data_IF_873296378345
#
_entry.id   IF_873296378345
#
_cell.length_a   1.000
_cell.length_b   1.000
_cell.length_c   1.000
_cell.angle_alpha   90.00
_cell.angle_beta   90.00
_cell.angle_gamma   90.00
#
_symmetry.space_group_name_H-M   'P 1'
#
loop_
_entity.id
_entity.type
_entity.pdbx_description
1 polymer ?
#
# COMPACT_ATOMS: atom_id res chain seq x y z
N UNK A 1 22.79 -8.13 -11.04
CA UNK A 1 23.99 -7.95 -9.70
C UNK A 1 23.80 -8.28 -8.24
N UNK A 2 22.63 -8.40 -7.14
CA UNK A 2 23.05 -9.46 -5.80
C UNK A 2 23.49 -10.28 -6.08
N UNK A 3 23.44 -11.25 -7.19
CA UNK A 3 23.62 -13.01 -6.91
C UNK A 3 25.33 -12.58 -7.36
N UNK A 4 25.67 -11.79 -8.68
CA UNK A 4 27.10 -11.96 -8.22
C UNK A 4 27.90 -11.14 -7.36
N UNK A 5 26.92 -10.13 -6.56
CA UNK A 5 27.51 -9.63 -5.47
C UNK A 5 28.04 -11.03 -4.58
N UNK A 6 27.12 -11.53 -4.28
CA UNK A 6 27.21 -12.99 -3.30
C UNK A 6 28.23 -13.57 -3.94
N UNK A 7 28.23 -14.11 -4.82
CA UNK A 7 29.74 -14.98 -5.41
C UNK A 7 30.85 -14.15 -5.21
N UNK A 8 30.76 -12.74 -5.25
CA UNK A 8 32.05 -12.14 -5.19
C UNK A 8 32.86 -11.65 -3.49
N UNK A 9 31.46 -11.77 -2.72
CA UNK A 9 31.40 -11.93 -0.89
C UNK A 9 31.88 -13.27 -0.97
N UNK A 10 31.36 -14.09 -1.07
CA UNK A 10 32.59 -15.82 -1.12
C UNK A 10 33.59 -15.50 -1.44
N UNK A 11 33.83 -15.04 -2.87
CA UNK A 11 34.92 -15.03 -3.02
C UNK A 11 36.32 -14.84 -2.48
N UNK A 12 35.66 -13.32 -1.49
CA UNK A 12 36.77 -12.34 -1.24
C UNK A 12 36.64 -12.33 0.51
N UNK A 13 35.86 -13.03 1.03
CA UNK A 13 35.46 -13.27 2.23
C UNK A 13 34.42 -13.65 3.01
N UNK A 14 34.45 -15.49 2.92
CA UNK A 14 33.62 -16.33 2.94
C UNK A 14 32.61 -15.68 4.07
N UNK A 15 33.29 -15.33 5.23
CA UNK A 15 32.41 -14.74 6.26
C UNK A 15 30.76 -14.07 6.09
N UNK A 16 31.34 -13.30 5.13
CA UNK A 16 30.60 -11.79 4.82
C UNK A 16 29.51 -12.60 3.87
N UNK A 17 30.11 -13.42 2.82
CA UNK A 17 29.01 -14.10 2.35
C UNK A 17 28.00 -14.97 2.73
N UNK A 18 28.20 -15.54 4.07
CA UNK A 18 27.73 -16.21 4.67
C UNK A 18 26.62 -16.00 5.38
N UNK A 19 27.35 -14.88 5.86
CA UNK A 19 26.02 -13.95 6.87
C UNK A 19 25.03 -12.92 5.60
N UNK A 20 25.12 -12.86 4.52
CA UNK A 20 24.39 -12.85 3.52
C UNK A 20 23.52 -13.53 2.62
N UNK A 21 24.07 -14.60 2.70
CA UNK A 21 23.20 -16.07 2.58
C UNK A 21 22.22 -16.75 4.00
N UNK A 22 22.57 -16.18 4.68
CA UNK A 22 22.04 -16.77 6.13
C UNK A 22 20.72 -15.23 6.03
N UNK A 23 21.09 -14.56 6.21
CA UNK A 23 19.62 -13.09 5.81
C UNK A 23 18.77 -13.62 4.56
N UNK A 24 19.61 -13.51 3.70
CA UNK A 24 18.62 -13.73 2.48
C UNK A 24 17.92 -15.31 2.46
N UNK A 25 18.26 -16.13 3.42
CA UNK A 25 17.80 -17.37 3.61
C UNK A 25 16.23 -17.54 4.73
N UNK A 26 16.95 -17.08 5.52
CA UNK A 26 15.45 -16.81 6.67
C UNK A 26 14.70 -15.55 5.96
N UNK A 27 15.21 -14.71 5.49
CA UNK A 27 13.98 -13.84 5.44
C UNK A 27 13.15 -14.48 4.49
N UNK A 28 13.97 -15.41 3.28
CA UNK A 28 13.16 -15.96 2.69
C UNK A 28 11.84 -17.19 3.10
N UNK A 29 12.69 -17.84 4.33
CA UNK A 29 11.68 -18.68 5.02
C UNK A 29 10.48 -17.66 5.88
N UNK A 30 10.93 -17.39 6.56
CA UNK A 30 10.21 -16.21 7.21
C UNK A 30 8.96 -15.84 6.02
N UNK A 31 9.17 -15.47 4.82
CA UNK A 31 8.09 -14.81 3.77
C UNK A 31 7.51 -15.92 3.36
N UNK A 32 7.86 -17.09 3.62
CA UNK A 32 7.13 -18.26 2.97
C UNK A 32 5.89 -18.74 3.85
N UNK A 33 6.59 -18.71 5.04
CA UNK A 33 5.77 -19.11 5.69
C UNK A 33 4.63 -17.92 6.70
N UNK A 34 4.63 -16.87 5.96
CA UNK A 34 3.70 -15.66 6.41
C UNK A 34 2.33 -15.83 5.40
N UNK A 35 1.82 -15.92 6.21
CA UNK A 35 0.29 -16.15 5.39
C UNK A 35 -0.79 -15.17 5.81
N UNK A 36 -1.33 -14.18 5.02
CA UNK A 36 -0.78 -13.92 3.61
C UNK A 36 0.45 -13.15 3.21
N UNK A 37 0.97 -13.40 2.32
CA UNK A 37 1.73 -12.86 1.91
C UNK A 37 1.73 -11.52 0.97
N UNK A 38 2.10 -10.44 1.55
CA UNK A 38 1.99 -9.13 0.94
C UNK A 38 3.17 -8.65 -0.24
N UNK A 39 2.84 -7.68 -0.79
CA UNK A 39 3.90 -7.23 -1.86
C UNK A 39 5.00 -6.67 -0.86
N UNK A 40 4.45 -5.49 0.33
CA UNK A 40 5.32 -4.83 0.93
C UNK A 40 5.77 -5.43 2.01
N UNK A 41 5.92 -6.81 2.26
CA UNK A 41 7.14 -7.78 2.97
C UNK A 41 8.13 -8.21 2.18
N UNK A 42 8.43 -7.89 0.77
CA UNK A 42 9.37 -7.72 0.06
C UNK A 42 10.11 -6.60 -0.10
N UNK A 43 9.72 -5.70 0.99
CA UNK A 43 10.91 -4.75 1.24
C UNK A 43 12.17 -5.29 2.52
N UNK A 44 12.01 -6.58 2.89
CA UNK A 44 12.79 -6.97 4.05
C UNK A 44 14.25 -7.45 3.16
N UNK A 45 14.25 -7.77 1.74
CA UNK A 45 15.29 -7.68 0.59
C UNK A 45 15.89 -6.86 0.29
N UNK A 46 15.24 -5.38 0.27
CA UNK A 46 15.50 -4.38 -0.40
C UNK A 46 17.01 -4.30 0.19
N UNK A 47 17.43 -4.34 1.64
CA UNK A 47 18.55 -3.95 2.04
C UNK A 47 19.64 -5.26 2.19
N UNK A 48 19.18 -6.37 2.13
CA UNK A 48 20.31 -7.16 1.38
C UNK A 48 20.71 -7.44 0.41
N UNK A 49 19.33 -6.66 -0.74
CA UNK A 49 20.12 -6.91 -2.58
C UNK A 49 20.76 -5.51 -2.70
N UNK A 50 20.39 -4.61 -1.84
CA UNK A 50 21.37 -3.56 -2.18
C UNK A 50 23.08 -3.44 -1.60
N UNK A 51 22.76 -4.10 -0.65
CA UNK A 51 24.23 -4.17 -0.13
C UNK A 51 25.11 -4.91 -1.19
N UNK A 52 24.72 -6.57 -1.29
CA UNK A 52 25.08 -7.44 -2.34
C UNK A 52 25.45 -6.45 -4.12
N UNK A 53 24.59 -6.13 -4.28
CA UNK A 53 24.61 -4.88 -5.53
C UNK A 53 25.99 -4.25 -5.10
N UNK A 54 26.04 -3.25 -3.71
CA UNK A 54 27.62 -2.30 -3.70
C UNK A 54 28.66 -3.59 -3.62
N UNK A 55 28.82 -4.35 -3.21
CA UNK A 55 29.72 -5.39 -3.36
C UNK A 55 30.12 -5.97 -4.79
N UNK A 56 29.45 -6.13 -5.59
CA UNK A 56 29.13 -6.39 -6.66
C UNK A 56 29.89 -5.32 -7.41
N UNK A 57 29.27 -4.15 -7.05
CA UNK A 57 29.68 -2.74 -8.12
C UNK A 57 31.27 -2.56 -7.89
N UNK A 58 31.95 -2.50 -6.21
CA UNK A 58 32.99 -2.57 -5.78
C UNK A 58 34.27 -3.40 -6.17
N UNK A 59 33.45 -5.36 -6.69
CA UNK A 59 34.26 -6.01 -7.62
C UNK A 59 34.58 -5.62 -8.99
N UNK A 60 33.42 -4.66 -9.41
CA UNK A 60 34.01 -4.86 -10.92
C UNK A 60 34.86 -3.76 -11.35
N UNK A 61 35.09 -2.69 -10.09
CA UNK A 61 35.28 -1.62 -10.25
C UNK A 61 37.19 -2.35 -10.00
N UNK A 62 37.28 -3.34 -8.73
CA UNK A 62 38.58 -3.47 -8.68
C UNK A 62 39.22 -4.27 -9.65
N UNK A 63 38.53 -5.39 -10.58
CA UNK A 63 38.89 -5.94 -11.35
C UNK A 63 39.01 -5.16 -12.55
N UNK A 64 38.56 -4.40 -12.85
CA UNK A 64 38.63 -2.93 -13.80
C UNK A 64 40.06 -2.58 -13.81
N UNK A 65 40.10 -2.16 -12.25
CA UNK A 65 41.85 -1.66 -12.45
C UNK A 65 43.14 -2.26 -12.50
N UNK A 66 42.40 -3.69 -11.95
CA UNK A 66 43.80 -5.09 -12.24
C UNK A 66 43.70 -5.37 -13.52
N UNK A 67 42.91 -5.22 -14.42
CA UNK A 67 43.64 -5.63 -15.96
C UNK A 67 44.14 -4.69 -16.88
N UNK A 68 43.84 -3.17 -16.07
CA UNK A 68 44.76 -1.67 -16.70
C UNK A 68 46.19 -1.60 -16.31
N UNK A 69 46.77 -2.63 -15.22
CA UNK A 69 47.86 -2.64 -15.29
C UNK A 69 48.96 -3.46 -16.10
N UNK A 70 50.36 -3.16 -16.39
CA UNK A 70 51.31 -4.20 -16.68
C UNK A 70 50.93 -5.16 -16.05
N UNK A 71 51.86 -6.23 -17.06
CA UNK A 71 51.48 -7.64 -16.23
C UNK A 71 49.72 -8.50 -15.66
N UNK A 72 48.95 -8.22 -16.29
CA UNK A 72 47.25 -8.27 -15.92
C UNK A 72 47.66 -9.88 -15.89
N UNK A 73 46.73 -10.23 -14.81
CA UNK A 73 46.39 -11.09 -15.07
C UNK A 73 44.69 -11.40 -15.27
N UNK A 74 44.97 -12.28 -17.04
CA UNK A 74 43.68 -12.70 -17.35
C UNK A 74 42.54 -13.54 -17.04
N UNK A 75 42.95 -14.27 -15.97
CA UNK A 75 42.06 -15.04 -15.02
C UNK A 75 40.90 -13.93 -14.53
N UNK A 76 40.91 -12.91 -14.06
CA UNK A 76 40.12 -12.04 -13.87
C UNK A 76 39.01 -11.32 -15.05
N UNK A 77 38.95 -11.59 -16.55
CA UNK A 77 38.55 -11.08 -17.43
C UNK A 77 36.92 -11.70 -17.38
N UNK A 78 37.01 -13.05 -16.83
CA UNK A 78 35.95 -13.86 -17.05
C UNK A 78 34.87 -13.43 -16.22
N UNK A 79 35.17 -13.30 -15.25
CA UNK A 79 34.34 -12.73 -13.64
C UNK A 79 34.13 -11.07 -13.61
N UNK A 80 34.72 -10.76 -14.78
CA UNK A 80 34.84 -8.82 -14.94
C UNK A 80 33.56 -8.87 -15.98
N UNK A 81 33.04 -9.88 -16.96
CA UNK A 81 32.41 -9.50 -18.37
C UNK A 81 31.05 -10.25 -17.72
N UNK A 82 31.16 -11.38 -16.87
CA UNK A 82 29.90 -11.38 -16.08
C UNK A 82 29.44 -10.07 -15.23
N UNK A 83 30.25 -9.81 -14.57
CA UNK A 83 29.97 -8.50 -13.63
C UNK A 83 29.33 -7.25 -14.43
N UNK A 84 30.11 -6.92 -15.27
CA UNK A 84 29.67 -6.34 -16.33
C UNK A 84 28.34 -6.52 -17.08
N UNK A 85 27.83 -7.75 -17.31
CA UNK A 85 26.24 -8.25 -18.37
C UNK A 85 25.66 -7.87 -17.40
N UNK A 86 25.68 -8.22 -15.86
CA UNK A 86 24.98 -8.09 -14.53
C UNK A 86 24.58 -6.89 -14.22
N UNK A 87 25.66 -6.06 -14.98
CA UNK A 87 25.35 -4.56 -14.51
C UNK A 87 24.58 -3.28 -15.79
N UNK A 88 24.58 -4.08 -16.50
CA UNK A 88 24.32 -3.99 -17.97
C UNK A 88 22.79 -4.29 -17.79
N UNK A 89 22.44 -5.30 -17.44
CA UNK A 89 21.00 -6.18 -16.85
C UNK A 89 20.13 -5.20 -16.06
N UNK A 90 20.43 -4.74 -15.48
CA UNK A 90 20.05 -3.81 -14.49
C UNK A 90 20.09 -2.50 -14.49
N UNK A 91 21.09 -1.70 -15.54
CA UNK A 91 20.86 -0.47 -16.10
C UNK A 91 19.74 -0.44 -17.22
N UNK A 92 19.75 -0.85 -18.10
CA UNK A 92 18.30 -1.52 -18.98
C UNK A 92 17.07 -1.48 -17.91
N UNK A 93 16.86 -1.74 -16.63
CA UNK A 93 15.77 -1.53 -16.47
C UNK A 93 15.73 -0.47 -15.99
N UNK A 94 16.44 0.23 -15.30
CA UNK A 94 16.92 2.28 -14.44
C UNK A 94 15.29 2.62 -15.16
N UNK A 95 15.71 3.01 -16.29
CA UNK A 95 14.26 3.50 -16.94
C UNK A 95 12.96 3.27 -16.23
N UNK A 96 12.57 2.10 -16.38
CA UNK A 96 11.54 2.05 -15.88
C UNK A 96 10.73 1.59 -14.61
N UNK A 97 12.48 1.69 -13.98
CA UNK A 97 11.60 2.01 -12.53
C UNK A 97 11.96 3.15 -12.06
N UNK A 98 12.46 4.16 -12.77
CA UNK A 98 12.38 5.55 -12.50
C UNK A 98 11.15 6.15 -12.92
N UNK A 99 10.32 5.72 -14.29
CA UNK A 99 9.16 5.71 -14.19
C UNK A 99 8.01 5.33 -13.72
N UNK A 100 8.02 4.09 -12.96
CA UNK A 100 7.23 3.49 -12.24
C UNK A 100 7.24 4.94 -10.93
N UNK A 101 8.30 4.93 -10.13
CA UNK A 101 8.43 6.00 -9.07
C UNK A 101 8.13 6.90 -9.03
N UNK A 102 8.40 7.24 -10.24
CA UNK A 102 7.80 8.64 -10.56
C UNK A 102 6.13 8.98 -10.55
N UNK A 103 5.71 8.00 -10.99
CA UNK A 103 4.21 7.79 -11.22
C UNK A 103 3.66 7.62 -9.89
N UNK A 104 4.35 7.26 -8.81
CA UNK A 104 4.20 6.80 -7.46
C UNK A 104 4.38 7.94 -6.46
N UNK A 105 4.96 8.83 -6.91
CA UNK A 105 5.18 10.24 -5.98
C UNK A 105 4.48 11.28 -5.53
N UNK A 106 2.92 10.87 -6.37
CA UNK A 106 1.61 11.15 -6.13
C UNK A 106 0.94 10.08 -5.57
N UNK A 107 0.34 10.22 -4.55
CA UNK A 107 -1.11 9.29 -3.98
C UNK A 107 -2.19 9.10 -5.60
N UNK A 108 -2.17 8.43 -6.12
CA UNK A 108 -3.32 8.06 -7.07
C UNK A 108 -4.64 8.31 -5.94
N UNK A 109 -5.18 9.57 -6.86
CA UNK A 109 -6.68 10.28 -6.61
C UNK A 109 -7.30 10.40 -7.81
N UNK A 110 -8.61 9.59 -7.08
CA UNK A 110 -9.66 9.51 -9.08
C UNK A 110 -10.59 10.71 -8.69
N UNK A 111 -11.10 11.07 -9.62
CA UNK A 111 -12.02 12.40 -9.56
C UNK A 111 -13.32 12.01 -8.80
N UNK A 112 -13.63 10.43 -8.39
CA UNK A 112 -14.62 9.98 -7.58
C UNK A 112 -14.33 10.58 -5.90
N UNK A 113 -13.15 10.59 -5.78
CA UNK A 113 -12.15 10.91 -4.35
C UNK A 113 -12.38 12.29 -4.22
N UNK A 114 -12.31 12.99 -5.36
CA UNK A 114 -12.57 14.23 -5.09
C UNK A 114 -13.72 14.83 -4.90
N UNK A 115 -14.51 14.49 -5.67
CA UNK A 115 -15.84 14.73 -5.68
C UNK A 115 -16.84 14.58 -4.28
N UNK A 116 -16.25 13.23 -3.80
CA UNK A 116 -16.88 12.87 -2.16
C UNK A 116 -16.53 13.84 -1.20
N UNK A 117 -14.92 14.26 -1.38
CA UNK A 117 -14.45 15.04 -0.87
C UNK A 117 -15.35 16.61 -0.55
N UNK A 118 -15.41 16.90 -2.02
CA UNK A 118 -16.38 18.06 -1.82
C UNK A 118 -17.73 17.79 -1.66
N UNK A 119 -18.19 17.29 -1.59
CA UNK A 119 -19.72 16.38 -1.16
C UNK A 119 -19.66 16.42 0.07
N UNK A 120 -18.98 15.80 1.07
CA UNK A 120 -19.21 15.91 2.27
C UNK A 120 -18.23 17.19 2.94
N UNK A 121 -17.79 17.99 3.00
CA UNK A 121 -17.44 19.49 2.56
C UNK A 121 -18.79 20.48 3.06
N UNK A 122 -19.82 20.38 1.90
CA UNK A 122 -20.89 20.80 1.45
C UNK A 122 -22.29 20.08 2.20
N UNK A 123 -22.10 19.29 2.72
CA UNK A 123 -23.16 18.40 3.47
C UNK A 123 -22.96 17.71 4.93
N UNK A 124 -21.63 18.44 5.63
CA UNK A 124 -21.54 18.41 7.00
C UNK A 124 -20.48 19.09 7.69
N UNK A 125 -21.27 19.48 8.63
CA UNK A 125 -19.50 20.53 9.45
C UNK A 125 -18.81 19.97 9.76
N UNK A 126 -17.45 20.62 10.13
CA UNK A 126 -16.36 20.20 10.35
C UNK A 126 -15.96 19.30 11.96
N UNK A 127 -17.53 19.59 12.81
CA UNK A 127 -17.20 18.81 13.83
C UNK A 127 -18.18 17.41 13.93
N UNK A 128 -18.28 17.64 12.26
CA UNK A 128 -19.34 16.54 12.02
C UNK A 128 -18.42 15.02 12.11
N UNK A 129 -19.44 13.78 12.57
CA UNK A 129 -18.59 12.39 12.71
C UNK A 129 -18.77 12.05 11.13
N UNK A 130 -17.81 11.17 10.86
CA UNK A 130 -17.91 10.50 9.39
C UNK A 130 -17.18 9.11 9.65
N UNK A 131 -18.52 7.81 9.66
CA UNK A 131 -17.90 6.68 9.76
C UNK A 131 -17.43 6.19 8.17
N UNK A 132 -16.13 5.91 8.33
CA UNK A 132 -16.06 4.62 7.10
C UNK A 132 -14.30 3.74 6.66
N UNK A 133 -14.65 2.79 5.88
CA UNK A 133 -13.56 1.82 5.81
C UNK A 133 -12.33 2.58 5.19
N UNK A 134 -12.44 4.00 4.28
CA UNK A 134 -11.31 4.70 3.93
C UNK A 134 -11.12 6.18 4.94
N UNK A 135 -10.50 6.09 5.36
CA UNK A 135 -10.01 7.28 6.44
C UNK A 135 -9.46 8.45 5.79
N UNK A 136 -8.86 8.45 4.38
CA UNK A 136 -8.42 9.48 4.07
C UNK A 136 -9.28 10.86 2.86
N UNK A 137 -10.68 9.80 2.91
CA UNK A 137 -12.03 10.83 2.98
C UNK A 137 -12.20 11.85 3.91
N UNK A 138 -12.94 11.30 4.64
CA UNK A 138 -12.75 12.07 6.33
C UNK A 138 -11.66 13.53 6.03
N UNK A 139 -10.10 12.93 5.94
CA UNK A 139 -8.98 13.31 6.59
C UNK A 139 -9.25 14.88 5.48
N UNK A 140 -9.29 14.38 3.93
CA UNK A 140 -9.04 15.83 2.90
C UNK A 140 -10.53 16.56 2.98
N UNK A 141 -11.99 16.04 3.57
CA UNK A 141 -12.71 16.58 3.78
C UNK A 141 -12.77 18.06 4.92
N UNK A 142 -11.84 17.95 5.67
CA UNK A 142 -11.57 18.44 6.86
C UNK A 142 -12.86 17.78 8.26
N UNK A 143 -13.34 16.31 8.31
CA UNK A 143 -14.27 15.95 9.07
C UNK A 143 -13.34 14.94 9.83
N UNK A 144 -14.32 15.09 11.31
CA UNK A 144 -13.76 14.11 12.07
C UNK A 144 -14.33 12.24 11.88
N UNK A 145 -13.33 11.30 12.68
CA UNK A 145 -13.86 9.72 12.68
C UNK A 145 -14.11 9.59 13.93
N UNK A 146 -15.11 8.72 14.47
CA UNK A 146 -15.04 8.30 15.73
C UNK A 146 -13.56 7.96 16.31
N UNK A 147 -13.43 8.15 17.56
CA UNK A 147 -12.06 7.63 17.80
C UNK A 147 -11.87 6.59 17.86
N UNK A 148 -13.00 5.47 18.07
CA UNK A 148 -12.90 4.20 18.24
C UNK A 148 -12.67 3.43 17.10
N UNK A 149 -13.10 4.12 15.62
CA UNK A 149 -13.48 3.77 14.02
C UNK A 149 -11.98 4.34 13.53
N UNK A 150 -11.74 5.46 13.87
CA UNK A 150 -10.03 5.92 13.33
C UNK A 150 -9.54 4.55 12.37
N UNK A 151 -9.12 3.65 13.04
CA UNK A 151 -8.66 2.07 12.60
C UNK A 151 -10.05 0.85 12.01
N UNK A 152 -10.17 1.15 10.80
CA UNK A 152 -11.06 -0.25 10.25
C UNK A 152 -10.42 -0.62 9.36
N UNK A 153 -9.17 -0.79 9.24
CA UNK A 153 -8.56 -1.92 8.90
C UNK A 153 -9.21 -3.45 8.50
N UNK A 154 -8.50 -4.30 7.74
CA UNK A 154 -9.31 -5.54 6.92
C UNK A 154 -8.43 -6.49 8.53
N UNK A 155 -7.36 -6.06 8.88
CA UNK A 155 -6.77 -6.96 9.33
C UNK A 155 -7.79 -7.27 10.55
N UNK A 156 -8.64 -6.21 11.30
CA UNK A 156 -9.21 -5.93 12.70
C UNK A 156 -10.81 -6.27 12.38
N UNK A 157 -11.44 -6.41 11.13
CA UNK A 157 -12.87 -7.12 10.89
C UNK A 157 -12.07 -8.43 10.77
N UNK A 158 -11.08 -9.03 10.03
CA UNK A 158 -10.72 -10.67 9.76
C UNK A 158 -10.58 -11.35 11.25
N UNK A 159 -10.18 -10.51 12.29
CA UNK A 159 -9.70 -11.10 13.15
C UNK A 159 -10.85 -11.19 14.33
N UNK A 160 -12.18 -10.53 13.73
CA UNK A 160 -12.85 -10.46 14.66
C UNK A 160 -13.05 -9.42 15.60
N UNK A 161 -12.12 -8.41 15.87
CA UNK A 161 -11.51 -7.39 16.75
C UNK A 161 -12.60 -6.07 16.48
N UNK A 162 -13.35 -6.15 15.00
CA UNK A 162 -14.23 -5.52 15.14
C UNK A 162 -15.05 -5.90 14.05
N UNK A 163 -16.86 -6.15 14.83
CA UNK A 163 -17.70 -6.78 14.42
C UNK A 163 -18.72 -5.62 13.63
N UNK A 164 -19.47 -6.29 13.01
CA UNK A 164 -21.13 -5.98 12.95
C UNK A 164 -21.79 -4.93 14.04
N UNK A 165 -21.56 -5.30 14.76
CA UNK A 165 -22.36 -5.04 16.46
C UNK A 165 -21.35 -4.05 16.61
N UNK A 166 -20.36 -4.35 16.77
CA UNK A 166 -19.42 -3.35 17.30
C UNK A 166 -19.49 -1.70 16.43
N UNK A 167 -19.46 -2.12 15.57
CA UNK A 167 -19.45 -0.92 14.10
C UNK A 167 -20.66 -0.08 14.45
N UNK A 168 -22.21 -1.01 14.73
CA UNK A 168 -23.24 -0.85 14.73
C UNK A 168 -23.56 0.82 16.50
N UNK A 169 -22.75 0.25 17.22
CA UNK A 169 -22.86 0.30 18.51
C UNK A 169 -22.39 1.58 18.64
N UNK A 170 -20.98 1.31 18.18
CA UNK A 170 -20.18 2.93 17.63
C UNK A 170 -20.91 3.98 17.18
N UNK A 171 -21.47 3.49 15.95
CA UNK A 171 -22.42 4.53 15.07
C UNK A 171 -23.76 5.24 15.65
N UNK A 172 -24.25 4.53 16.49
CA UNK A 172 -25.34 4.93 17.19
C UNK A 172 -25.17 5.84 18.87
N UNK A 173 -23.37 5.59 19.01
CA UNK A 173 -22.59 6.52 20.38
C UNK A 173 -22.74 7.79 19.99
N UNK A 174 -22.06 7.51 18.42
CA UNK A 174 -21.24 8.79 17.75
C UNK A 174 -22.20 10.22 16.81
N UNK A 175 -23.62 8.93 16.34
CA UNK A 175 -24.61 9.79 15.40
C UNK A 175 -24.02 9.93 14.80
N UNK A 176 -23.04 9.92 13.58
CA UNK A 176 -22.33 10.40 12.60
C UNK A 176 -23.08 10.95 11.52
N UNK A 177 -23.28 12.22 10.84
CA UNK A 177 -23.90 12.86 9.93
C UNK A 177 -23.28 12.19 8.52
N UNK A 178 -22.59 11.61 8.37
CA UNK A 178 -22.67 10.81 6.89
C UNK A 178 -21.73 9.46 7.31
N UNK A 179 -21.94 8.60 6.27
CA UNK A 179 -21.21 7.48 6.65
C UNK A 179 -20.83 6.67 4.80
N UNK A 180 -19.92 6.39 4.88
CA UNK A 180 -18.93 5.99 3.30
C UNK A 180 -18.48 4.92 3.03
N UNK A 181 -19.15 4.19 2.77
CA UNK A 181 -18.51 3.04 2.20
C UNK A 181 -17.99 3.14 0.80
N UNK A 182 -16.16 2.87 0.83
CA UNK A 182 -15.48 3.08 -0.43
C UNK A 182 -14.08 2.20 -0.55
N UNK A 183 -13.71 1.70 0.53
CA UNK A 183 -12.01 0.88 0.63
C UNK A 183 -12.27 -0.25 -0.67
N UNK A 184 -12.39 -0.30 -1.88
CA UNK A 184 -13.30 -1.31 -2.83
C UNK A 184 -13.90 -2.36 -1.90
N UNK A 185 -15.22 -1.69 -1.38
CA UNK A 185 -16.05 -2.46 -0.39
C UNK A 185 -15.93 -2.96 0.38
N UNK A 186 -14.65 -2.70 1.69
CA UNK A 186 -14.45 -3.68 2.96
C UNK A 186 -15.17 -3.75 3.54
N UNK A 187 -16.12 -2.70 3.77
CA UNK A 187 -17.24 -2.57 5.10
C UNK A 187 -18.83 -3.52 4.38
N UNK A 188 -18.77 -3.41 3.25
CA UNK A 188 -19.85 -3.98 2.15
C UNK A 188 -19.41 -5.71 2.26
N UNK A 189 -18.02 -6.10 1.87
CA UNK A 189 -18.33 -6.83 1.51
C UNK A 189 -17.57 -7.94 2.79
N UNK A 190 -16.94 -7.26 4.29
CA UNK A 190 -16.77 -8.28 5.56
C UNK A 190 -17.79 -7.60 6.49
N UNK A 191 -18.32 -6.60 6.18
CA UNK A 191 -19.84 -6.55 7.29
C UNK A 191 -20.62 -5.81 6.59
N UNK A 192 -20.97 -7.19 6.17
CA UNK A 192 -22.36 -7.01 5.38
C UNK A 192 -23.67 -6.65 6.09
N UNK A 193 -23.63 -7.08 7.36
CA UNK A 193 -25.28 -6.11 8.32
C UNK A 193 -25.05 -5.47 8.54
N UNK A 194 -23.92 -4.81 8.51
CA UNK A 194 -23.54 -3.39 8.68
C UNK A 194 -24.38 -1.85 7.24
N UNK A 195 -23.59 -2.85 6.17
CA UNK A 195 -24.22 -2.19 4.93
C UNK A 195 -26.19 -2.42 5.45
N UNK A 196 -26.39 -3.33 5.39
CA UNK A 196 -27.96 -3.34 5.45
C UNK A 196 -28.67 -2.36 6.57
N UNK A 197 -27.95 -2.49 8.08
CA UNK A 197 -28.60 -1.90 9.00
C UNK A 197 -28.37 -0.06 8.71
N UNK A 198 -27.34 0.18 8.07
CA UNK A 198 -27.07 1.35 7.54
C UNK A 198 -28.40 2.11 6.27
N UNK A 199 -28.13 0.73 5.63
CA UNK A 199 -29.71 1.03 4.58
C UNK A 199 -31.31 1.46 4.92
N UNK A 200 -31.53 0.69 6.81
CA UNK A 200 -32.56 1.26 6.88
C UNK A 200 -32.42 2.48 7.90
N UNK A 201 -31.20 3.29 8.50
CA UNK A 201 -30.98 3.80 9.53
C UNK A 201 -30.55 4.97 8.65
N UNK A 202 -29.74 5.15 7.44
CA UNK A 202 -29.84 6.32 7.33
C UNK A 202 -30.11 6.24 5.19
N UNK A 203 -30.30 7.58 4.41
CA UNK A 203 -30.34 8.04 3.34
C UNK A 203 -28.97 7.71 2.23
N UNK A 204 -29.46 7.01 1.10
CA UNK A 204 -28.28 7.18 0.35
C UNK A 204 -28.55 8.65 -0.48
N UNK A 205 -27.00 9.24 -0.48
CA UNK A 205 -27.06 10.54 -1.18
C UNK A 205 -26.08 10.39 -2.13
N UNK A 206 -25.20 9.56 -2.20
CA UNK A 206 -24.10 9.24 -3.55
C UNK A 206 -24.13 7.74 -3.59
N UNK A 207 -24.11 7.48 -5.12
CA UNK A 207 -23.60 6.41 -5.18
C UNK A 207 -22.44 6.50 -6.59
N UNK A 208 -21.37 6.02 -6.63
CA UNK A 208 -20.52 5.88 -7.53
C UNK A 208 -20.41 4.50 -8.38
N UNK A 209 -19.50 4.92 -9.85
CA UNK A 209 -19.59 3.66 -10.23
C UNK A 209 -18.54 2.44 -10.45
N UNK A 210 -17.31 2.93 -9.24
CA UNK A 210 -16.78 2.10 -8.64
C UNK A 210 -17.37 1.37 -7.21
N UNK A 211 -18.99 1.73 -7.04
CA UNK A 211 -19.59 0.75 -6.25
C UNK A 211 -19.17 1.63 -4.83
N UNK A 212 -18.89 2.58 -4.76
CA UNK A 212 -18.59 2.73 -3.33
C UNK A 212 -19.95 4.12 -3.36
N UNK A 213 -20.46 4.38 -1.89
CA UNK A 213 -21.51 5.14 -1.38
C UNK A 213 -21.34 5.46 -0.13
N UNK A 214 -22.19 7.03 -0.01
CA UNK A 214 -21.88 7.82 0.63
C UNK A 214 -23.59 7.90 1.57
N UNK A 215 -24.28 7.70 2.50
CA UNK A 215 -25.16 7.77 3.08
C UNK A 215 -25.33 8.82 4.08
N UNK A 216 -26.38 9.54 4.43
CA UNK A 216 -26.52 10.46 5.47
C UNK A 216 -27.22 10.52 6.27
N UNK A 217 -27.05 11.09 7.14
CA UNK A 217 -28.29 10.98 8.58
C UNK A 217 -30.02 11.80 8.28
N UNK A 218 -30.74 11.44 8.71
CA UNK A 218 -32.17 12.12 8.55
C UNK A 218 -32.03 13.73 8.31
N UNK A 219 -31.39 13.78 9.37
CA UNK A 219 -31.45 15.59 9.32
C UNK A 219 -30.36 15.94 8.38
N UNK A 220 -29.24 15.68 8.38
CA UNK A 220 -28.45 16.11 7.12
C UNK A 220 -28.68 16.02 5.83
N UNK A 221 -29.74 14.79 5.85
CA UNK A 221 -30.15 14.43 4.17
C UNK A 221 -31.24 16.06 4.09
N UNK A 222 -32.04 16.59 5.29
CA UNK A 222 -33.20 17.72 4.56
C UNK A 222 -32.40 19.13 4.62
N UNK A 223 -31.21 18.75 5.74
CA UNK A 223 -30.22 20.35 5.35
C UNK A 223 -29.57 20.73 3.93
N UNK A 224 -29.07 19.20 3.18
CA UNK A 224 -28.44 19.20 2.40
C UNK A 224 -28.84 19.63 0.77
N UNK A 225 -30.15 20.19 0.79
CA UNK A 225 -31.10 20.15 -0.52
C UNK A 225 -30.78 19.68 -1.35
N UNK A 226 -29.83 18.80 -1.57
CA UNK A 226 -29.86 17.48 -3.36
C UNK A 226 -31.32 16.75 -3.00
N UNK A 227 -31.25 16.36 -4.06
CA UNK A 227 -32.16 15.33 -4.60
C UNK A 227 -31.18 14.38 -4.06
N UNK A 228 -32.50 13.27 -4.12
CA UNK A 228 -32.33 11.82 -3.65
C UNK A 228 -31.90 10.95 -4.42
N UNK A 229 -30.72 10.53 -4.36
CA UNK A 229 -30.39 9.53 -5.52
C UNK A 229 -31.43 8.54 -6.40
N UNK A 230 -32.01 9.08 -6.82
CA UNK A 230 -33.33 8.40 -7.58
C UNK A 230 -33.01 6.74 -7.81
N UNK A 231 -33.84 5.78 -6.85
CA UNK A 231 -33.33 4.55 -6.93
C UNK A 231 -33.94 3.92 -8.58
N UNK A 232 -32.42 4.13 -9.34
CA UNK A 232 -32.60 3.41 -10.80
C UNK A 232 -32.88 1.77 -10.56
N UNK A 233 -34.49 1.90 -10.69
CA UNK A 233 -35.09 0.56 -10.81
C UNK A 233 -34.24 -0.51 -11.67
N UNK A 234 -34.06 -1.03 -11.26
CA UNK A 234 -33.87 -2.87 -11.65
C UNK A 234 -32.89 -3.56 -11.48
#
# INVERSE_FOLDING_TARGET
MAIYGLWAAFAKCPAQGVIMAIWLILSALGLANHAPLWNHLLTAWLFPLAILAGIATSDIVHRFGILGREGSDWSQAKPLLVGLCAMLVYLSTLPAMIELDSRLLVAPTSEEDLEAVQFLKVVTAPSDFIVTDEQLIPFWADRDVPPPLTDTSFKRIISGRLTTDQVIAMTQEYRPNAIVFWSSGRFANYLPGYLEWVRDNYQLARRYDSGAQIYLSVESSANSGFPLALESAK
#
